data_IF_320371372806
#
_entry.id   IF_320371372806
#
_cell.length_a   1.000
_cell.length_b   1.000
_cell.length_c   1.000
_cell.angle_alpha   90.00
_cell.angle_beta   90.00
_cell.angle_gamma   90.00
#
_symmetry.space_group_name_H-M   'P 1'
#
loop_
_entity.id
_entity.type
_entity.pdbx_description
1 polymer ?
#
# COMPACT_ATOMS: atom_id res chain seq x y z
N UNK A 1 20.54 -5.08 -0.94
CA UNK A 1 19.30 -4.51 -1.35
C UNK A 1 18.69 -4.62 -2.33
N UNK A 2 17.85 -5.71 -1.84
CA UNK A 2 17.22 -6.71 -2.89
C UNK A 2 15.54 -5.43 -3.59
N UNK A 3 15.28 -5.05 -4.33
CA UNK A 3 14.46 -4.32 -5.27
C UNK A 3 13.33 -5.45 -4.47
N UNK A 4 12.69 -4.89 -3.86
CA UNK A 4 11.50 -5.47 -3.74
C UNK A 4 10.51 -5.66 -5.06
N UNK A 5 10.56 -6.16 -5.81
CA UNK A 5 9.96 -7.12 -6.87
C UNK A 5 8.83 -6.68 -6.95
N UNK A 6 7.52 -6.61 -5.65
CA UNK A 6 6.57 -6.39 -5.80
C UNK A 6 5.80 -5.30 -5.27
N UNK A 7 6.50 -4.14 -4.98
CA UNK A 7 6.52 -2.58 -4.58
C UNK A 7 5.84 -2.38 -6.29
N UNK A 8 5.95 -2.01 -6.96
CA UNK A 8 5.17 -2.01 -8.23
C UNK A 8 3.60 -2.55 -8.23
N UNK A 9 3.24 -3.91 -8.11
CA UNK A 9 2.32 -4.66 -7.64
C UNK A 9 1.38 -4.00 -6.46
N UNK A 10 1.86 -3.98 -5.46
CA UNK A 10 1.65 -3.46 -3.96
C UNK A 10 0.99 -2.11 -4.26
N UNK A 11 1.58 -0.86 -4.83
CA UNK A 11 1.46 0.06 -5.32
C UNK A 11 0.04 0.51 -6.33
N UNK A 12 0.13 -0.57 -7.10
CA UNK A 12 -0.93 -0.64 -8.15
C UNK A 12 -2.15 -1.34 -7.26
N UNK A 13 -2.27 -2.01 -6.82
CA UNK A 13 -3.45 -2.72 -5.70
C UNK A 13 -4.01 -1.22 -5.03
N UNK A 14 -2.97 -0.49 -3.93
CA UNK A 14 -2.98 0.35 -2.99
C UNK A 14 -3.84 1.28 -3.55
N UNK A 15 -3.00 1.73 -4.78
CA UNK A 15 -3.99 2.94 -5.53
C UNK A 15 -5.41 2.54 -6.40
N UNK A 16 -5.50 1.30 -6.37
CA UNK A 16 -7.20 0.97 -6.84
C UNK A 16 -8.01 0.67 -5.87
N UNK A 17 -7.28 0.63 -4.52
CA UNK A 17 -8.41 0.60 -3.40
C UNK A 17 -8.65 1.80 -3.03
N UNK A 18 -7.67 2.89 -3.34
CA UNK A 18 -8.16 4.66 -2.89
C UNK A 18 -9.05 4.95 -3.98
N UNK A 19 -8.71 4.12 -5.17
CA UNK A 19 -9.54 4.85 -6.09
C UNK A 19 -11.05 4.85 -6.08
N UNK A 20 -11.45 3.08 -5.62
CA UNK A 20 -12.30 2.29 -5.50
C UNK A 20 -12.88 2.32 -4.03
N UNK A 21 -12.50 3.42 -3.21
CA UNK A 21 -12.79 3.84 -1.96
C UNK A 21 -13.11 5.37 -1.69
N UNK A 22 -12.88 6.13 -3.31
CA UNK A 22 -13.07 7.65 -3.03
C UNK A 22 -12.31 8.15 -1.89
N UNK A 23 -10.88 7.42 -1.92
CA UNK A 23 -9.88 7.94 -0.84
C UNK A 23 -9.83 9.20 -0.93
N UNK A 24 -9.52 10.19 -0.32
CA UNK A 24 -8.66 11.59 -0.60
C UNK A 24 -7.34 11.70 -0.30
N UNK A 25 -6.22 11.29 -0.68
CA UNK A 25 -5.00 11.27 -0.84
C UNK A 25 -4.79 12.09 0.75
N UNK A 26 -4.89 13.33 1.10
CA UNK A 26 -4.68 14.13 2.01
C UNK A 26 -5.52 13.61 3.30
N UNK A 27 -6.89 12.88 3.65
CA UNK A 27 -7.21 11.60 4.52
C UNK A 27 -6.13 10.68 4.96
N UNK A 28 -5.77 10.06 3.85
CA UNK A 28 -5.27 8.83 3.71
C UNK A 28 -3.32 8.89 4.12
N UNK A 29 -3.10 10.43 3.99
CA UNK A 29 -1.89 10.42 4.85
C UNK A 29 -2.16 10.91 5.99
N UNK A 30 -2.96 11.76 6.27
CA UNK A 30 -3.31 11.99 8.09
C UNK A 30 -3.35 11.07 8.72
N UNK A 31 -4.18 9.88 8.49
CA UNK A 31 -4.55 8.75 9.13
C UNK A 31 -3.13 7.61 9.06
N UNK A 32 -2.00 7.48 7.77
CA UNK A 32 -1.28 7.11 7.75
C UNK A 32 -0.31 7.54 8.75
N UNK A 33 0.23 9.12 9.02
CA UNK A 33 0.41 9.98 10.11
C UNK A 33 0.05 9.64 11.51
N UNK A 34 -0.81 9.17 11.42
CA UNK A 34 -1.55 9.43 13.20
C UNK A 34 -1.05 7.78 13.49
N UNK A 35 -1.01 6.65 12.61
CA UNK A 35 -0.39 5.40 12.99
C UNK A 35 1.05 5.23 12.93
N UNK A 36 1.70 6.14 12.82
CA UNK A 36 3.33 6.28 13.04
C UNK A 36 3.82 6.35 11.29
N UNK A 37 3.32 6.81 10.44
CA UNK A 37 3.83 7.15 9.22
C UNK A 37 4.83 8.54 9.38
N UNK A 38 6.24 8.13 9.22
CA UNK A 38 7.29 9.07 8.65
C UNK A 38 7.25 10.29 7.06
N UNK A 39 6.63 9.28 6.04
CA UNK A 39 6.73 10.13 4.87
C UNK A 39 5.72 11.53 5.29
N UNK A 40 5.69 12.18 4.25
CA UNK A 40 5.38 13.84 4.03
C UNK A 40 4.09 13.16 2.48
N UNK A 41 3.34 14.02 2.86
CA UNK A 41 2.31 13.96 2.12
C UNK A 41 2.85 13.91 0.45
N UNK A 42 3.35 15.07 0.23
CA UNK A 42 3.86 14.68 -1.41
C UNK A 42 4.58 13.45 -1.90
N UNK A 43 5.57 13.18 -0.17
CA UNK A 43 6.06 11.83 -0.57
C UNK A 43 4.98 11.04 -0.92
N UNK A 44 4.34 10.81 -0.60
CA UNK A 44 3.09 9.57 -0.45
C UNK A 44 2.43 9.74 -1.62
N UNK A 45 1.85 10.98 -1.68
CA UNK A 45 1.56 11.08 -3.51
C UNK A 45 2.84 10.41 -4.67
N UNK A 46 4.09 11.25 -4.48
CA UNK A 46 4.98 10.78 -5.67
C UNK A 46 5.20 9.36 -5.64
N UNK A 47 5.13 8.52 -4.26
CA UNK A 47 5.06 7.07 -4.41
C UNK A 47 3.80 6.39 -5.27
N UNK A 48 3.01 6.96 -4.87
CA UNK A 48 1.31 6.55 -5.54
C UNK A 48 1.32 6.76 -7.04
N UNK A 49 1.98 8.07 -7.44
CA UNK A 49 2.72 8.05 -9.16
C UNK A 49 3.64 7.26 -9.44
N UNK A 50 4.33 6.50 -8.75
CA UNK A 50 5.41 5.62 -9.32
C UNK A 50 6.73 6.65 -9.30
N UNK A 51 6.70 7.98 -8.73
CA UNK A 51 7.90 8.74 -9.02
C UNK A 51 9.14 8.14 -7.99
N UNK A 52 8.66 7.66 -7.03
CA UNK A 52 9.63 7.35 -5.90
C UNK A 52 9.59 5.88 -5.24
N UNK A 53 10.48 5.57 -4.84
CA UNK A 53 10.22 4.25 -4.04
C UNK A 53 10.14 4.76 -2.23
N UNK A 54 9.59 4.30 -1.52
CA UNK A 54 9.45 4.23 -0.34
C UNK A 54 9.97 2.75 0.49
N UNK A 55 10.44 3.01 1.83
CA UNK A 55 10.44 1.77 2.77
C UNK A 55 9.62 0.75 2.50
N UNK A 56 9.24 -0.71 2.97
CA UNK A 56 8.09 -1.72 2.77
C UNK A 56 7.38 -1.41 3.72
N UNK A 57 8.07 -0.73 5.34
CA UNK A 57 7.04 -0.63 6.48
C UNK A 57 6.19 0.42 6.09
N UNK A 58 6.79 1.65 5.20
CA UNK A 58 6.00 3.03 4.84
C UNK A 58 4.58 2.24 3.65
N UNK A 59 4.98 1.49 3.07
CA UNK A 59 3.94 1.17 1.85
C UNK A 59 2.78 0.18 2.90
N UNK A 60 3.27 -0.92 3.89
CA UNK A 60 2.43 -1.35 4.81
C UNK A 60 1.85 -0.39 5.19
N UNK A 61 2.07 0.78 6.10
CA UNK A 61 1.30 1.35 6.78
C UNK A 61 0.45 2.45 6.02
N UNK A 62 0.23 3.05 4.45
CA UNK A 62 -0.46 3.14 3.56
C UNK A 62 -1.49 2.34 3.30
N UNK A 63 -0.97 1.03 3.31
CA UNK A 63 -1.93 -0.08 2.79
C UNK A 63 -3.13 -0.24 4.06
N UNK A 64 -2.71 -0.30 5.16
CA UNK A 64 -3.44 -0.08 6.51
C UNK A 64 -4.46 0.72 6.43
N UNK A 65 -3.79 2.19 6.34
CA UNK A 65 -4.28 3.35 6.84
C UNK A 65 -5.33 3.49 5.28
N UNK A 66 -5.50 3.04 4.17
CA UNK A 66 -6.49 2.73 2.88
C UNK A 66 -7.42 1.55 3.20
N UNK A 67 -6.77 0.54 3.96
CA UNK A 67 -7.84 -0.65 4.53
C UNK A 67 -8.87 -0.08 5.75
N UNK A 68 -8.16 0.50 6.64
CA UNK A 68 -9.21 1.06 7.83
C UNK A 68 -10.18 2.45 6.93
N UNK A 69 -9.71 3.25 6.40
CA UNK A 69 -10.56 4.28 5.58
C UNK A 69 -11.43 3.01 4.78
N UNK A 70 -11.40 2.38 4.18
CA UNK A 70 -12.00 1.47 3.19
C UNK A 70 -13.26 0.47 4.24
N UNK A 71 -13.04 -0.20 4.66
CA UNK A 71 -14.01 -0.78 5.92
C UNK A 71 -15.08 0.53 6.44
N UNK A 72 -14.93 1.46 6.32
CA UNK A 72 -15.98 2.44 6.59
C UNK A 72 -16.67 2.78 5.40
N UNK A 73 -16.17 2.13 3.69
CA UNK A 73 -17.23 2.64 2.90
C UNK A 73 -17.73 1.80 1.77
N UNK A 74 -16.85 0.21 2.25
CA UNK A 74 -17.00 -1.01 1.61
C UNK A 74 -16.07 -1.24 -0.10
N UNK A 75 -14.93 -1.29 0.25
CA UNK A 75 -14.54 -1.64 -1.16
C UNK A 75 -12.78 -2.67 -0.87
N UNK A 76 -12.46 -2.91 -2.29
CA UNK A 76 -11.28 -3.63 -2.47
C UNK A 76 -9.62 -3.71 -1.09
N UNK A 77 -9.64 -4.43 -0.47
CA UNK A 77 -8.39 -4.14 0.23
C UNK A 77 -7.09 -3.73 -0.53
N UNK A 78 -6.04 -3.33 0.00
CA UNK A 78 -5.05 -2.94 -0.38
C UNK A 78 -4.24 -4.11 -0.13
N UNK A 79 -3.15 -4.60 -0.50
CA UNK A 79 -2.56 -5.82 -0.39
C UNK A 79 -1.22 -5.19 0.69
N UNK A 80 -0.49 -5.98 1.91
CA UNK A 80 0.30 -5.68 2.46
C UNK A 80 1.67 -6.67 1.60
N UNK A 81 3.17 -6.17 2.00
CA UNK A 81 4.16 -6.99 1.08
C UNK A 81 4.46 -8.02 1.21
N UNK A 82 3.83 -8.86 2.30
CA UNK A 82 4.17 -10.17 2.54
C UNK A 82 2.80 -10.67 2.18
N UNK A 83 1.41 -10.14 1.63
CA UNK A 83 0.50 -10.56 0.74
C UNK A 83 0.88 -10.46 -0.82
N UNK A 84 2.21 -10.63 -1.18
CA UNK A 84 2.76 -10.78 -2.79
C UNK A 84 3.76 -11.78 -2.66
N UNK A 85 3.02 -12.53 -3.79
CA UNK A 85 3.52 -13.70 -3.94
C UNK A 85 5.34 -13.09 -4.26
N UNK A 86 6.44 -13.43 -3.71
CA UNK A 86 7.66 -13.17 -3.84
C UNK A 86 8.38 -13.69 -5.71
N UNK A 87 8.30 -13.58 -6.14
CA UNK A 87 8.19 -14.14 -7.46
C UNK A 87 9.85 -15.36 -7.42
N UNK A 88 8.90 -16.59 -7.02
CA UNK A 88 10.05 -17.59 -6.34
C UNK A 88 9.80 -18.43 -5.49
N UNK A 89 8.35 -18.47 -4.54
CA UNK A 89 8.22 -19.36 -3.81
C UNK A 89 7.35 -20.20 -4.46
N UNK A 90 7.45 -21.49 -4.47
CA UNK A 90 6.49 -22.59 -5.02
C UNK A 90 5.49 -22.64 -3.77
N UNK A 91 4.36 -22.28 -5.02
CA UNK A 91 3.24 -22.75 -3.75
C UNK A 91 3.20 -24.17 -3.73
N UNK A 92 3.55 -24.37 -1.94
CA UNK A 92 3.33 -25.55 -1.07
C UNK A 92 1.71 -26.13 -1.30
N UNK A 93 1.33 -26.61 -2.34
CA UNK A 93 0.50 -27.64 -2.79
C UNK A 93 0.73 -28.27 -1.80
N UNK A 94 0.24 -28.94 -0.25
CA UNK A 94 0.16 -29.93 0.47
C UNK A 94 -1.12 -30.28 0.44
N UNK A 95 -0.94 -31.96 0.37
CA UNK A 95 -2.22 -32.84 -0.48
C UNK A 95 -3.02 -33.46 0.38
#
# INVERSE_FOLDING_TARGET
MGFDTNEPEQRRKLRAAIDAGDINIGNLWLYYFSIGGSVGEYEVEAYLQGMISIPELERDLLAMAANDLLNNHGGPRAPYSDELPEDGSPTSEDP
#
